data_IF_199070082900
#
_entry.id   IF_199070082900
#
_cell.length_a   1.000
_cell.length_b   1.000
_cell.length_c   1.000
_cell.angle_alpha   90.00
_cell.angle_beta   90.00
_cell.angle_gamma   90.00
#
_symmetry.space_group_name_H-M   'P 1'
#
loop_
_entity.id
_entity.type
_entity.pdbx_description
1 polymer ?
#
# COMPACT_ATOMS: atom_id res chain seq x y z
N UNK A 1 20.43 -20.07 -1.69
CA UNK A 1 19.13 -19.57 -2.18
C UNK A 1 19.26 -18.81 -3.55
N UNK A 2 19.03 -18.99 -5.02
CA UNK A 2 19.41 -17.82 -6.13
C UNK A 2 18.63 -17.09 -5.71
N UNK A 3 19.11 -15.95 -6.48
CA UNK A 3 18.24 -14.72 -6.08
C UNK A 3 17.01 -14.98 -7.11
N UNK A 4 15.44 -14.82 -6.51
CA UNK A 4 14.55 -14.92 -7.46
C UNK A 4 13.96 -13.15 -8.26
N UNK A 5 14.42 -13.23 -9.26
CA UNK A 5 14.23 -12.15 -9.55
C UNK A 5 12.84 -11.29 -9.71
N UNK A 6 12.29 -10.00 -9.80
CA UNK A 6 11.46 -9.57 -9.15
C UNK A 6 10.61 -8.66 -10.09
N UNK A 7 11.02 -8.81 -11.14
CA UNK A 7 11.25 -8.06 -12.85
C UNK A 7 11.04 -8.91 -14.00
N UNK A 8 10.41 -8.51 -15.32
CA UNK A 8 10.34 -9.12 -16.15
C UNK A 8 11.62 -9.22 -16.63
N UNK A 9 11.87 -10.64 -17.30
CA UNK A 9 13.49 -10.65 -17.76
C UNK A 9 13.34 -10.07 -19.40
N UNK A 10 13.98 -9.07 -19.60
CA UNK A 10 14.63 -8.38 -20.95
C UNK A 10 15.27 -9.21 -21.82
N UNK A 11 14.74 -9.97 -22.93
CA UNK A 11 16.01 -11.02 -23.59
C UNK A 11 15.58 -12.26 -24.19
N UNK A 12 14.60 -12.39 -23.04
CA UNK A 12 13.22 -14.04 -23.24
C UNK A 12 12.46 -13.37 -23.93
N UNK A 13 12.16 -13.38 -25.30
CA UNK A 13 11.28 -12.59 -26.20
C UNK A 13 10.66 -14.26 -26.67
N UNK A 14 10.80 -15.19 -26.48
CA UNK A 14 9.97 -16.14 -27.46
C UNK A 14 9.82 -17.43 -25.67
N UNK A 15 10.21 -17.08 -24.71
CA UNK A 15 9.99 -17.70 -23.55
C UNK A 15 8.17 -17.50 -23.27
N UNK A 16 7.63 -18.59 -23.53
CA UNK A 16 5.93 -18.27 -23.37
C UNK A 16 5.19 -17.80 -21.65
N UNK A 17 6.38 -18.35 -20.97
CA UNK A 17 6.58 -18.12 -19.73
C UNK A 17 6.56 -16.62 -18.76
N UNK A 18 7.18 -15.92 -19.83
CA UNK A 18 8.55 -14.83 -19.04
C UNK A 18 7.05 -14.09 -20.19
N UNK A 19 6.87 -14.59 -21.13
CA UNK A 19 5.63 -13.34 -21.77
C UNK A 19 4.39 -13.45 -21.38
N UNK A 20 3.73 -14.68 -20.75
CA UNK A 20 2.71 -14.25 -19.82
C UNK A 20 2.90 -13.22 -18.39
N UNK A 21 4.76 -13.33 -17.75
CA UNK A 21 4.95 -12.93 -16.81
C UNK A 21 5.07 -10.77 -17.16
N UNK A 22 5.28 -10.58 -18.55
CA UNK A 22 4.89 -9.37 -18.81
C UNK A 22 3.71 -8.53 -18.93
N UNK A 23 2.86 -9.69 -19.41
CA UNK A 23 1.23 -9.77 -19.12
C UNK A 23 0.37 -9.46 -18.29
N UNK A 24 1.10 -9.89 -17.03
CA UNK A 24 0.48 -9.55 -15.79
C UNK A 24 0.86 -8.58 -15.28
N UNK A 25 2.24 -8.21 -15.63
CA UNK A 25 3.05 -6.99 -15.05
C UNK A 25 2.49 -5.82 -15.78
N UNK A 26 1.93 -5.54 -16.78
CA UNK A 26 1.16 -4.62 -17.45
C UNK A 26 -0.50 -4.61 -17.15
N UNK A 27 -0.60 -5.81 -16.63
CA UNK A 27 -2.02 -6.03 -16.41
C UNK A 27 -2.38 -5.23 -14.75
N UNK A 28 -0.99 -5.09 -14.03
CA UNK A 28 -0.97 -4.58 -12.82
C UNK A 28 -1.09 -3.18 -13.28
N UNK A 29 -0.18 -2.69 -13.67
CA UNK A 29 -0.04 -1.18 -14.04
C UNK A 29 -1.42 -0.47 -14.80
N UNK A 30 -2.32 -1.25 -15.56
CA UNK A 30 -3.53 -1.09 -16.06
C UNK A 30 -4.62 -1.24 -14.92
N UNK A 31 -4.68 -1.97 -14.37
CA UNK A 31 -5.40 -2.24 -12.66
C UNK A 31 -5.34 -0.89 -12.01
N UNK A 32 -4.15 -0.64 -12.05
CA UNK A 32 -3.99 0.34 -10.79
C UNK A 32 -4.39 1.91 -10.98
N UNK A 33 -4.53 2.05 -13.02
CA UNK A 33 -4.48 3.36 -13.48
C UNK A 33 -5.77 3.59 -13.14
N UNK A 34 -6.80 2.28 -14.03
CA UNK A 34 -8.12 2.37 -13.53
C UNK A 34 -8.69 2.66 -12.16
N UNK A 35 -8.04 2.29 -11.09
CA UNK A 35 -8.65 2.48 -9.72
C UNK A 35 -8.42 3.48 -9.58
N UNK A 36 -7.18 4.30 -9.74
CA UNK A 36 -6.78 5.62 -9.60
C UNK A 36 -7.81 6.60 -10.18
N UNK A 37 -7.96 6.64 -11.59
CA UNK A 37 -8.86 6.94 -12.36
C UNK A 37 -10.12 6.80 -12.02
N UNK A 38 -10.83 5.89 -11.26
CA UNK A 38 -11.98 5.60 -10.62
C UNK A 38 -12.19 6.90 -9.00
N UNK A 39 -11.43 6.58 -8.23
CA UNK A 39 -11.20 6.96 -7.25
C UNK A 39 -10.92 8.92 -7.11
N UNK A 40 -10.54 9.49 -8.71
CA UNK A 40 -10.30 10.90 -9.71
C UNK A 40 -11.87 11.34 -9.26
N UNK A 41 -12.67 10.28 -9.84
CA UNK A 41 -14.21 10.84 -10.17
C UNK A 41 -14.94 9.86 -8.75
N UNK A 42 -14.45 9.59 -7.44
CA UNK A 42 -15.52 9.26 -6.90
C UNK A 42 -15.52 10.41 -5.53
N UNK A 43 -17.10 10.24 -5.12
CA UNK A 43 -16.95 11.27 -3.98
C UNK A 43 -15.99 11.45 -2.58
N UNK A 44 -16.32 12.90 -2.40
CA UNK A 44 -15.55 13.11 -0.97
C UNK A 44 -15.60 11.64 0.05
N UNK A 45 -16.96 11.45 0.63
CA UNK A 45 -17.23 10.63 1.32
C UNK A 45 -16.51 8.71 0.82
N UNK A 46 -17.07 8.39 0.01
CA UNK A 46 -15.78 7.34 -0.45
C UNK A 46 -14.32 7.44 0.10
N UNK A 47 -13.94 8.87 -0.72
CA UNK A 47 -12.61 8.45 -0.01
C UNK A 47 -11.60 8.69 0.75
N UNK A 48 -12.47 9.40 1.76
CA UNK A 48 -12.91 9.53 3.07
C UNK A 48 -12.72 7.99 4.08
N UNK A 49 -13.64 7.15 3.43
CA UNK A 49 -13.94 6.09 4.11
C UNK A 49 -12.95 4.80 3.22
N UNK A 50 -12.07 5.05 2.48
CA UNK A 50 -11.04 4.10 1.53
C UNK A 50 -9.80 4.64 2.51
N UNK A 51 -9.55 5.55 3.33
CA UNK A 51 -8.01 5.64 4.19
C UNK A 51 -8.33 5.62 5.43
N UNK A 52 -9.43 4.69 5.70
CA UNK A 52 -9.64 4.62 7.94
C UNK A 52 -8.98 3.68 7.63
N UNK A 53 -8.48 3.24 9.10
CA UNK A 53 -7.13 2.69 9.18
C UNK A 53 -7.98 1.84 11.14
N UNK A 54 -8.78 2.26 11.49
CA UNK A 54 -9.41 2.59 12.66
C UNK A 54 -10.64 2.21 12.68
N UNK A 55 -11.72 1.11 13.26
CA UNK A 55 -13.01 1.52 13.74
C UNK A 55 -13.28 3.03 14.43
N UNK A 56 -14.23 3.40 13.62
CA UNK A 56 -15.03 4.93 13.93
C UNK A 56 -14.19 5.94 14.13
N UNK A 57 -12.87 5.75 13.36
CA UNK A 57 -11.55 6.60 12.71
C UNK A 57 -12.47 7.71 11.75
N UNK A 58 -12.33 8.84 11.90
CA UNK A 58 -12.79 10.27 10.55
C UNK A 58 -11.69 10.35 10.01
N UNK A 59 -11.09 9.92 8.95
CA UNK A 59 -9.34 10.83 8.44
C UNK A 59 -10.05 12.19 7.85
N UNK A 60 -9.49 13.28 8.29
CA UNK A 60 -9.56 14.63 7.85
C UNK A 60 -9.37 14.80 5.85
N UNK A 61 -8.06 13.23 5.98
CA UNK A 61 -7.58 14.03 4.77
C UNK A 61 -8.14 12.52 3.85
N UNK A 62 -8.73 13.18 3.18
CA UNK A 62 -9.41 12.32 1.79
C UNK A 62 -8.09 11.41 1.30
N UNK A 63 -8.58 10.00 0.19
CA UNK A 63 -7.28 9.27 -0.60
C UNK A 63 -7.64 10.57 -1.43
N UNK A 64 -6.41 10.56 -2.00
CA UNK A 64 -5.92 11.76 -2.71
C UNK A 64 -5.44 10.82 -3.93
N UNK A 65 -5.70 10.85 -4.97
CA UNK A 65 -4.96 10.25 -6.54
C UNK A 65 -3.07 11.05 -6.80
N UNK A 66 -2.85 10.26 -7.67
CA UNK A 66 -1.39 10.41 -7.94
C UNK A 66 -1.85 11.96 -9.03
N UNK A 67 -0.96 13.02 -9.15
CA UNK A 67 -0.96 14.20 -9.55
C UNK A 67 -0.77 13.73 -11.27
N UNK A 68 0.37 13.13 -11.22
CA UNK A 68 1.39 12.70 -12.45
C UNK A 68 1.08 11.68 -13.11
N UNK A 69 1.35 11.26 -14.24
CA UNK A 69 1.17 9.47 -14.75
C UNK A 69 2.92 8.85 -14.37
N UNK A 70 3.34 9.75 -14.57
CA UNK A 70 5.21 9.35 -14.52
C UNK A 70 5.45 8.89 -12.79
N UNK A 71 4.50 9.69 -11.75
CA UNK A 71 4.72 8.77 -10.77
C UNK A 71 3.73 7.57 -10.42
N UNK A 72 2.61 7.96 -11.17
CA UNK A 72 1.79 6.23 -11.32
C UNK A 72 3.03 5.14 -11.81
N UNK A 73 3.35 5.14 -12.71
CA UNK A 73 4.25 4.19 -12.84
C UNK A 73 5.25 3.61 -11.54
N UNK A 74 5.98 4.70 -11.23
CA UNK A 74 7.35 4.73 -10.09
C UNK A 74 6.69 4.16 -8.92
N UNK A 75 5.17 4.65 -9.02
CA UNK A 75 4.29 3.99 -7.58
C UNK A 75 3.75 2.30 -7.35
N UNK A 76 3.75 1.87 -8.97
CA UNK A 76 2.87 0.64 -9.31
C UNK A 76 4.00 -0.37 -9.28
N UNK A 77 5.32 -0.09 -9.54
CA UNK A 77 6.88 -1.08 -9.66
C UNK A 77 6.46 -1.75 -8.13
N UNK A 78 6.28 -1.59 -6.52
CA UNK A 78 6.01 -2.51 -5.27
C UNK A 78 5.30 -3.67 -5.56
N UNK A 79 4.14 -3.30 -6.42
CA UNK A 79 3.02 -4.14 -6.56
C UNK A 79 2.95 -5.13 -7.84
N UNK A 80 3.71 -4.68 -8.58
CA UNK A 80 4.24 -5.49 -9.98
C UNK A 80 5.13 -6.36 -9.52
N UNK A 81 6.25 -5.72 -8.84
CA UNK A 81 7.52 -6.62 -7.93
C UNK A 81 6.63 -7.93 -6.71
N UNK A 82 5.84 -7.47 -6.74
CA UNK A 82 5.00 -8.26 -5.34
C UNK A 82 4.36 -9.74 -6.11
N UNK A 83 3.44 -8.78 -7.45
CA UNK A 83 2.72 -10.20 -8.20
C UNK A 83 4.56 -11.30 -8.99
N UNK A 84 5.18 -10.25 -9.57
CA UNK A 84 5.85 -11.40 -10.23
C UNK A 84 6.78 -12.31 -9.25
N UNK A 85 7.14 -12.06 -8.30
CA UNK A 85 7.45 -12.43 -7.21
C UNK A 85 6.68 -14.16 -6.99
N UNK A 86 5.43 -13.66 -6.66
CA UNK A 86 4.71 -14.94 -6.53
C UNK A 86 4.18 -15.67 -7.16
N UNK A 87 4.24 -15.32 -9.07
CA UNK A 87 3.97 -15.57 -9.89
C UNK A 87 5.38 -16.80 -10.10
N UNK A 88 6.64 -16.15 -9.67
CA UNK A 88 7.81 -16.88 -9.81
C UNK A 88 8.01 -18.39 -9.17
N UNK A 89 7.60 -18.15 -7.72
CA UNK A 89 7.49 -19.06 -6.89
C UNK A 89 7.10 -19.87 -6.69
N UNK A 90 5.53 -19.31 -7.67
CA UNK A 90 4.48 -20.66 -7.71
C UNK A 90 5.28 -21.62 -9.30
N UNK A 91 5.44 -21.00 -10.02
CA UNK A 91 6.77 -21.90 -10.90
C UNK A 91 7.33 -22.36 -10.57
N UNK A 92 7.91 -22.16 -9.90
CA UNK A 92 9.33 -22.79 -8.94
C UNK A 92 9.15 -24.59 -8.86
N UNK A 93 10.31 -25.31 -8.61
CA UNK A 93 10.42 -26.63 -8.51
C UNK A 93 9.76 -26.93 -6.90
N UNK A 94 9.42 -27.96 -6.55
CA UNK A 94 8.89 -28.19 -5.16
C UNK A 94 9.84 -27.76 -4.08
N UNK A 95 11.59 -28.45 -4.18
CA UNK A 95 12.50 -28.13 -3.12
C UNK A 95 13.07 -26.68 -3.12
N UNK A 96 12.16 -25.87 -4.39
CA UNK A 96 12.98 -23.81 -4.25
C UNK A 96 11.63 -23.12 -4.00
N UNK A 97 10.85 -23.94 -3.53
CA UNK A 97 9.65 -22.50 -2.89
C UNK A 97 9.89 -22.31 -1.44
N UNK A 98 9.72 -20.81 -1.26
CA UNK A 98 9.27 -20.44 -0.12
C UNK A 98 8.09 -21.30 0.99
N UNK A 99 8.91 -20.99 2.32
CA UNK A 99 7.70 -22.23 3.35
C UNK A 99 6.68 -21.18 3.18
N UNK A 100 5.92 -20.24 2.52
CA UNK A 100 5.06 -19.56 2.77
C UNK A 100 3.86 -20.47 2.13
N UNK A 101 2.43 -20.43 2.31
CA UNK A 101 1.42 -20.77 1.79
C UNK A 101 0.32 -20.11 1.20
N UNK A 102 0.34 -20.31 0.02
CA UNK A 102 -0.92 -19.71 -0.78
C UNK A 102 -2.21 -20.53 0.20
N UNK A 103 -3.37 -19.89 0.59
CA UNK A 103 -4.76 -20.40 0.81
C UNK A 103 -5.11 -21.09 -0.81
N UNK A 104 -6.14 -22.01 -0.60
CA UNK A 104 -6.75 -22.29 -1.60
C UNK A 104 -7.64 -21.39 -2.34
N UNK A 105 -8.01 -20.30 -1.82
CA UNK A 105 -9.15 -19.80 -2.45
C UNK A 105 -7.74 -18.76 -3.61
N UNK A 106 -6.67 -17.93 -2.52
CA UNK A 106 -5.38 -17.26 -3.31
C UNK A 106 -4.97 -18.16 -4.83
N UNK A 107 -4.90 -19.48 -4.17
CA UNK A 107 -4.56 -20.38 -5.58
C UNK A 107 -5.33 -20.61 -6.51
N UNK A 108 -6.48 -20.58 -6.30
CA UNK A 108 -7.90 -20.78 -7.58
C UNK A 108 -8.11 -19.45 -8.32
N UNK A 109 -7.80 -18.20 -7.52
CA UNK A 109 -7.81 -16.99 -8.01
C UNK A 109 -6.33 -16.72 -8.98
N UNK A 110 -4.98 -17.05 -8.38
CA UNK A 110 -3.65 -17.14 -8.99
C UNK A 110 -3.70 -18.08 -10.58
N UNK A 111 -4.88 -19.28 -10.32
CA UNK A 111 -4.84 -20.28 -11.70
C UNK A 111 -5.58 -19.31 -12.64
N UNK A 112 -6.41 -18.85 -12.38
CA UNK A 112 -7.69 -17.73 -13.21
C UNK A 112 -6.81 -16.98 -13.67
N UNK A 113 -6.15 -16.07 -12.65
CA UNK A 113 -5.02 -14.73 -13.31
C UNK A 113 -4.27 -15.71 -14.53
N UNK A 114 -3.42 -16.52 -14.16
CA UNK A 114 -2.50 -17.53 -14.95
C UNK A 114 -3.01 -17.22 -16.68
N UNK A 115 -4.53 -18.16 -16.24
CA UNK A 115 -5.16 -18.46 -17.11
C UNK A 115 -5.88 -17.45 -18.47
N UNK A 116 -6.08 -16.54 -17.71
CA UNK A 116 -6.36 -15.27 -18.48
C UNK A 116 -5.43 -14.29 -18.91
N UNK A 117 -4.02 -14.43 -18.51
CA UNK A 117 -2.95 -14.11 -19.18
C UNK A 117 -2.40 -15.12 -20.36
N UNK A 118 -2.85 -15.91 -20.44
CA UNK A 118 -2.41 -16.85 -21.58
C UNK A 118 -3.64 -16.79 -22.41
N UNK A 119 -4.75 -16.82 -22.32
CA UNK A 119 -6.34 -16.52 -23.48
C UNK A 119 -5.65 -14.59 -23.64
N UNK A 120 -4.72 -13.89 -23.21
CA UNK A 120 -4.65 -12.78 -23.58
C UNK A 120 -3.49 -12.90 -24.56
N UNK A 121 -2.46 -13.59 -24.31
CA UNK A 121 -1.28 -13.81 -25.54
C UNK A 121 -1.51 -14.15 -26.92
N UNK A 122 -2.78 -15.30 -26.85
CA UNK A 122 -3.72 -15.71 -27.75
C UNK A 122 -4.08 -14.98 -28.78
N UNK A 123 -4.51 -14.30 -28.02
CA UNK A 123 -5.49 -13.15 -29.02
C UNK A 123 -4.60 -11.95 -29.29
N UNK A 124 -3.81 -11.49 -28.79
CA UNK A 124 -2.50 -10.81 -29.61
C UNK A 124 -2.07 -11.24 -30.63
N UNK A 125 -1.73 -12.25 -30.67
CA UNK A 125 -1.14 -12.93 -31.97
C UNK A 125 -2.34 -12.68 -33.22
N UNK A 126 -3.72 -13.35 -32.68
CA UNK A 126 -4.47 -13.01 -33.95
C UNK A 126 -5.51 -11.56 -34.19
N UNK A 127 -5.18 -10.59 -32.88
CA UNK A 127 -5.51 -9.38 -33.46
C UNK A 127 -4.67 -8.58 -34.36
N UNK A 128 -3.21 -9.21 -34.36
CA UNK A 128 -2.17 -8.61 -35.16
C UNK A 128 -2.56 -8.72 -36.85
N UNK A 129 -3.52 -9.34 -37.27
CA UNK A 129 -4.22 -9.23 -38.64
C UNK A 129 -5.73 -8.41 -38.84
N UNK A 130 -6.11 -7.67 -38.11
CA UNK A 130 -7.02 -7.20 -37.79
C UNK A 130 -7.43 -5.65 -36.90
N UNK A 131 -6.34 -4.99 -37.69
CA UNK A 131 -6.45 -3.21 -37.30
C UNK A 131 -7.13 -1.91 -38.22
N UNK A 132 -8.45 -1.77 -38.20
CA UNK A 132 -8.92 -0.76 -38.08
C UNK A 132 -10.38 -0.97 -37.59
N UNK A 133 -10.96 0.10 -36.66
CA UNK A 133 -11.92 0.35 -36.51
C UNK A 133 -11.67 1.37 -35.50
N UNK A 134 -11.54 2.33 -35.33
CA UNK A 134 -11.54 3.15 -34.07
C UNK A 134 -12.97 3.99 -33.94
N UNK A 135 -13.38 3.09 -32.87
CA UNK A 135 -15.12 3.62 -32.54
C UNK A 135 -14.63 3.95 -31.08
N UNK A 136 -14.41 5.32 -30.37
CA UNK A 136 -14.12 6.05 -29.38
C UNK A 136 -15.23 5.91 -28.49
N UNK A 137 -15.46 4.82 -28.16
CA UNK A 137 -16.55 4.50 -26.79
C UNK A 137 -16.01 5.11 -25.61
N UNK A 138 -16.55 6.17 -25.09
CA UNK A 138 -16.13 6.94 -24.03
C UNK A 138 -16.64 5.97 -22.60
N UNK A 139 -17.36 5.05 -22.64
CA UNK A 139 -17.16 3.75 -21.56
C UNK A 139 -15.73 2.58 -21.36
N UNK A 140 -15.31 2.83 -22.72
CA UNK A 140 -14.10 1.62 -22.77
C UNK A 140 -13.19 2.27 -21.96
N UNK A 141 -12.95 2.91 -21.41
CA UNK A 141 -11.76 3.93 -20.75
C UNK A 141 -12.28 3.25 -19.15
N UNK A 142 -13.29 2.68 -19.15
CA UNK A 142 -13.87 2.56 -17.37
C UNK A 142 -13.83 0.91 -17.72
N UNK A 143 -14.07 -0.08 -18.59
CA UNK A 143 -14.21 -1.18 -18.39
C UNK A 143 -12.85 -2.40 -18.51
N UNK A 144 -12.93 -2.30 -17.31
CA UNK A 144 -12.18 -3.79 -16.88
C UNK A 144 -11.58 -4.93 -17.59
N UNK A 145 -10.56 -5.17 -18.71
CA UNK A 145 -10.51 -6.37 -19.27
C UNK A 145 -10.70 -7.32 -18.21
N UNK A 146 -10.41 -8.91 -18.68
CA UNK A 146 -10.46 -10.14 -18.44
C UNK A 146 -9.54 -10.35 -17.41
N UNK A 147 -8.20 -10.12 -17.96
CA UNK A 147 -6.93 -10.26 -17.55
C UNK A 147 -6.52 -9.19 -15.93
N UNK A 148 -7.24 -7.75 -16.31
CA UNK A 148 -7.29 -6.88 -15.11
C UNK A 148 -7.93 -7.41 -14.17
N UNK A 149 -9.13 -7.62 -14.70
CA UNK A 149 -10.14 -8.57 -13.38
C UNK A 149 -9.92 -8.89 -12.47
N UNK A 150 -9.01 -10.48 -13.31
CA UNK A 150 -8.45 -11.42 -12.71
C UNK A 150 -7.48 -11.02 -11.62
N UNK A 151 -6.56 -10.06 -12.09
CA UNK A 151 -5.59 -9.48 -11.43
C UNK A 151 -6.24 -8.77 -10.20
N UNK A 152 -7.04 -7.74 -10.70
CA UNK A 152 -7.96 -7.07 -9.57
C UNK A 152 -7.82 -7.95 -8.29
N UNK A 153 -8.50 -8.62 -9.20
CA UNK A 153 -9.57 -10.10 -7.67
C UNK A 153 -8.46 -10.91 -7.22
N UNK A 154 -7.51 -11.26 -7.54
CA UNK A 154 -5.66 -11.71 -6.87
C UNK A 154 -5.24 -10.77 -6.57
N UNK A 155 -5.68 -9.29 -6.34
CA UNK A 155 -4.82 -8.46 -5.66
C UNK A 155 -5.55 -8.21 -4.13
N UNK A 156 -6.79 -8.41 -4.11
CA UNK A 156 -7.98 -8.43 -3.05
C UNK A 156 -8.02 -9.76 -2.41
N UNK A 157 -7.57 -10.42 -3.16
CA UNK A 157 -7.49 -11.89 -2.21
C UNK A 157 -6.35 -12.24 -1.68
N UNK A 158 -5.25 -11.38 -2.20
CA UNK A 158 -4.19 -11.58 -0.89
C UNK A 158 -4.28 -10.52 0.00
N UNK A 159 -4.74 -9.24 -0.19
CA UNK A 159 -5.33 -8.93 1.36
C UNK A 159 -6.41 -9.92 2.23
N UNK A 160 -7.11 -10.26 1.41
CA UNK A 160 -8.31 -11.28 2.33
C UNK A 160 -7.82 -12.24 2.78
N UNK A 161 -6.92 -12.29 3.74
CA UNK A 161 -5.59 -13.08 4.57
C UNK A 161 -5.88 -12.65 5.62
N UNK A 162 -6.12 -13.98 7.27
CA UNK A 162 -6.00 -13.69 8.57
C UNK A 162 -4.93 -14.39 8.73
N UNK A 163 -4.27 -14.46 9.76
CA UNK A 163 -2.84 -15.05 10.26
C UNK A 163 -3.33 -15.40 11.65
N UNK A 164 -3.13 -16.36 12.65
CA UNK A 164 -2.98 -16.32 13.58
C UNK A 164 -1.79 -16.91 14.78
N UNK A 165 -1.11 -17.67 13.78
CA UNK A 165 0.15 -17.50 14.63
C UNK A 165 1.61 -16.98 13.94
N UNK A 166 1.90 -17.01 12.63
CA UNK A 166 2.93 -16.25 12.00
C UNK A 166 2.23 -15.14 10.81
N UNK A 167 2.98 -14.21 10.59
CA UNK A 167 2.65 -13.22 9.49
C UNK A 167 3.56 -13.81 8.76
N UNK A 168 4.16 -14.31 8.45
CA UNK A 168 4.87 -15.26 7.54
C UNK A 168 4.12 -15.92 6.41
N UNK A 169 2.93 -16.77 6.98
CA UNK A 169 1.96 -17.76 6.81
C UNK A 169 1.51 -16.43 5.37
N UNK A 170 1.06 -15.50 5.29
CA UNK A 170 1.10 -14.41 4.50
C UNK A 170 2.40 -14.27 3.16
N UNK A 171 1.82 -14.81 2.25
CA UNK A 171 2.09 -14.41 0.83
C UNK A 171 2.34 -12.57 0.22
N UNK A 172 1.55 -12.18 0.69
CA UNK A 172 2.05 -10.75 0.35
C UNK A 172 2.87 -10.48 1.77
N UNK A 173 3.22 -10.58 2.81
CA UNK A 173 4.05 -10.06 4.03
C UNK A 173 5.46 -10.78 3.64
N UNK A 174 5.42 -12.26 3.22
CA UNK A 174 6.85 -12.57 2.12
C UNK A 174 7.31 -12.38 1.16
N UNK A 175 6.26 -11.47 0.28
CA UNK A 175 6.48 -10.59 -0.54
C UNK A 175 6.98 -9.41 -0.15
N UNK A 176 6.61 -8.49 0.44
CA UNK A 176 7.26 -7.44 1.11
C UNK A 176 8.51 -7.54 1.80
N UNK A 177 8.48 -8.48 2.76
CA UNK A 177 9.71 -9.23 3.79
C UNK A 177 11.18 -9.31 2.43
N UNK A 178 10.55 -9.35 0.86
CA UNK A 178 11.65 -9.94 -0.13
C UNK A 178 11.50 -8.30 -0.92
N UNK A 179 10.99 -7.86 -1.16
CA UNK A 179 11.35 -6.14 -1.39
C UNK A 179 11.96 -5.37 -0.44
N UNK A 180 12.08 -5.48 0.92
CA UNK A 180 13.21 -5.08 1.89
C UNK A 180 14.51 -5.10 2.00
N UNK A 181 14.85 -6.62 0.82
CA UNK A 181 16.37 -6.59 -0.10
C UNK A 181 16.71 -5.94 -0.86
N UNK A 182 17.39 -4.83 -1.10
CA UNK A 182 17.56 -3.95 -1.76
C UNK A 182 19.04 -4.60 -3.10
N UNK A 183 19.59 -4.09 -3.76
CA UNK A 183 21.05 -4.48 -4.50
C UNK A 183 21.91 -5.04 -3.89
N UNK A 184 22.55 -3.98 -2.62
CA UNK A 184 23.36 -3.96 -2.10
C UNK A 184 23.58 -4.24 -0.44
N UNK A 185 22.05 -4.72 0.29
CA UNK A 185 21.72 -5.67 1.29
C UNK A 185 20.61 -4.98 1.42
N UNK A 186 20.28 -5.13 3.15
CA UNK A 186 18.59 -4.26 3.36
C UNK A 186 18.74 -3.01 3.15
N UNK A 187 17.11 -2.57 3.08
CA UNK A 187 17.04 -1.20 2.77
C UNK A 187 16.90 -0.85 4.17
N UNK A 188 17.43 0.18 4.23
CA UNK A 188 17.45 1.13 5.20
C UNK A 188 16.03 2.15 5.73
N UNK A 189 15.96 2.73 6.94
CA UNK A 189 14.83 2.76 7.41
C UNK A 189 14.22 4.19 6.87
N UNK A 190 14.73 5.10 5.81
CA UNK A 190 14.46 5.68 4.95
C UNK A 190 13.71 5.16 3.63
N UNK A 191 14.19 3.98 3.08
CA UNK A 191 13.95 3.53 1.75
C UNK A 191 12.74 2.73 2.03
N UNK A 192 12.61 1.72 2.87
CA UNK A 192 11.69 1.20 2.89
C UNK A 192 9.98 1.81 3.12
N UNK A 193 10.06 2.17 4.18
CA UNK A 193 8.73 3.14 4.73
C UNK A 193 7.97 3.70 3.46
N UNK A 194 8.65 4.51 2.83
CA UNK A 194 7.83 4.86 1.39
C UNK A 194 7.19 3.56 0.11
N UNK A 195 7.97 2.53 0.23
CA UNK A 195 7.45 1.38 -0.54
C UNK A 195 6.46 0.99 -0.10
N UNK A 196 6.06 0.85 1.63
CA UNK A 196 5.34 0.44 2.37
C UNK A 196 3.87 1.59 2.29
N UNK A 197 4.11 2.77 2.25
CA UNK A 197 3.39 3.80 1.61
C UNK A 197 2.48 3.93 0.58
N UNK A 198 3.58 3.49 -0.37
CA UNK A 198 2.80 2.99 -2.00
C UNK A 198 2.08 1.45 -2.35
N UNK A 199 2.20 0.84 -1.45
CA UNK A 199 1.88 -0.65 -1.10
C UNK A 199 0.40 -0.39 -0.70
N UNK A 200 -0.10 0.62 0.39
CA UNK A 200 -0.76 0.32 1.32
C UNK A 200 -2.59 1.07 0.30
N UNK A 201 -1.42 2.61 -0.44
CA UNK A 201 -1.96 3.84 -1.24
C UNK A 201 -2.55 2.78 -2.39
N UNK A 202 -2.09 2.59 -3.00
CA UNK A 202 -2.82 1.55 -3.82
C UNK A 202 -3.63 -0.02 -3.63
N UNK A 203 -3.20 -0.22 -2.55
CA UNK A 203 -4.36 -1.42 -1.63
C UNK A 203 -5.54 -0.58 -1.98
N UNK A 204 -5.45 0.78 -1.66
CA UNK A 204 -7.09 1.38 -1.47
C UNK A 204 -7.93 2.07 -2.34
N UNK A 205 -6.82 2.20 -3.41
CA UNK A 205 -7.36 2.41 -4.74
C UNK A 205 -7.97 1.03 -5.27
N UNK A 206 -7.42 -0.05 -5.22
CA UNK A 206 -7.95 -1.58 -5.87
C UNK A 206 -8.91 -1.87 -5.05
N UNK A 207 -9.39 -1.14 -3.77
CA UNK A 207 -10.75 -1.78 -2.97
C UNK A 207 -11.64 -1.01 -3.61
N UNK A 208 -11.49 0.78 -3.71
CA UNK A 208 -12.67 1.49 -4.08
C UNK A 208 -12.85 1.04 -5.67
N UNK A 209 -11.98 0.49 -6.42
CA UNK A 209 -12.39 -0.23 -7.61
C UNK A 209 -12.83 -1.81 -7.42
N UNK A 210 -12.54 -2.01 -7.01
CA UNK A 210 -13.54 -3.46 -6.14
C UNK A 210 -14.27 -3.39 -6.14
N UNK A 211 -15.20 -1.97 -5.37
CA UNK A 211 -16.35 -1.79 -4.40
C UNK A 211 -16.91 -1.07 -5.83
N UNK A 212 -16.79 -0.54 -6.70
CA UNK A 212 -17.40 -0.38 -8.10
C UNK A 212 -18.05 -1.39 -8.55
N UNK A 213 -17.42 -2.36 -9.11
CA UNK A 213 -17.74 -3.17 -9.94
C UNK A 213 -18.38 -4.09 -8.83
N UNK A 214 -18.72 -4.17 -7.89
CA UNK A 214 -19.89 -5.22 -7.21
C UNK A 214 -20.98 -4.39 -7.21
N UNK A 215 -21.06 -3.04 -7.52
CA UNK A 215 -22.47 -2.13 -7.32
C UNK A 215 -23.29 -3.17 -8.86
N UNK A 216 -24.52 -3.52 -8.35
CA UNK A 216 -25.22 -3.90 -9.50
C UNK A 216 -25.59 -2.36 -10.30
N UNK A 217 -25.63 -1.43 -9.95
CA UNK A 217 -25.51 0.15 -10.81
C UNK A 217 -24.10 0.48 -11.38
N UNK A 218 -23.65 -0.13 -11.58
CA UNK A 218 -21.91 0.15 -11.99
C UNK A 218 -22.33 0.88 -13.35
N UNK A 219 -23.02 0.64 -14.15
CA UNK A 219 -23.31 1.57 -15.25
C UNK A 219 -23.90 3.28 -15.39
N UNK A 220 -24.96 3.10 -14.46
CA UNK A 220 -25.75 4.45 -14.15
C UNK A 220 -24.46 5.27 -13.34
N UNK A 221 -23.49 5.04 -12.50
CA UNK A 221 -22.69 5.73 -11.75
C UNK A 221 -21.76 6.45 -12.75
N UNK A 222 -21.21 4.91 -13.18
CA UNK A 222 -20.03 6.22 -14.76
C UNK A 222 -20.66 6.88 -14.95
N UNK A 223 -22.07 7.11 -16.00
CA UNK A 223 -22.66 7.90 -16.61
C UNK A 223 -23.14 9.06 -16.13
N UNK A 224 -23.19 8.93 -14.62
CA UNK A 224 -23.40 10.13 -13.79
C UNK A 224 -22.19 10.77 -13.76
N UNK A 225 -21.05 10.14 -13.74
CA UNK A 225 -19.26 10.75 -13.93
C UNK A 225 -19.26 11.39 -15.14
N UNK A 226 -19.59 11.16 -16.52
CA UNK A 226 -19.32 11.11 -17.46
C UNK A 226 -20.41 12.81 -18.39
N UNK A 227 -21.56 13.09 -17.33
CA UNK A 227 -22.12 14.24 -17.48
C UNK A 227 -21.66 15.63 -16.91
N UNK A 228 -21.62 16.50 -17.84
CA UNK A 228 -20.30 17.86 -17.16
C UNK A 228 -21.32 18.87 -16.38
N UNK A 229 -22.56 18.79 -16.63
CA UNK A 229 -23.16 19.50 -16.49
C UNK A 229 -24.41 19.39 -14.80
N UNK A 230 -23.57 18.42 -14.34
CA UNK A 230 -24.04 18.41 -12.68
C UNK A 230 -22.96 18.57 -12.09
N UNK A 231 -21.61 18.30 -12.59
CA UNK A 231 -20.02 18.86 -11.72
C UNK A 231 -20.11 19.91 -11.29
N UNK A 232 -20.36 21.27 -11.92
CA UNK A 232 -20.25 22.36 -11.77
C UNK A 232 -20.72 23.64 -10.37
N UNK A 233 -21.05 22.10 -9.86
CA UNK A 233 -21.73 22.45 -8.10
C UNK A 233 -20.63 22.29 -7.63
N UNK A 234 -19.65 21.46 -7.49
CA UNK A 234 -18.48 20.85 -6.88
C UNK A 234 -17.38 21.49 -7.01
N UNK A 235 -17.06 21.98 -8.31
CA UNK A 235 -15.77 22.66 -8.84
C UNK A 235 -15.40 23.75 -7.63
N UNK A 236 -15.94 24.41 -6.99
CA UNK A 236 -15.62 25.65 -6.04
C UNK A 236 -14.74 25.39 -5.15
N UNK A 237 -14.65 23.90 -4.81
CA UNK A 237 -13.79 23.82 -3.45
C UNK A 237 -12.34 23.22 -3.40
N UNK A 238 -11.87 23.36 -5.16
CA UNK A 238 -10.34 22.60 -4.99
C UNK A 238 -9.58 24.04 -5.37
N UNK A 239 -10.02 25.41 -5.28
CA UNK A 239 -9.64 26.29 -5.96
C UNK A 239 -8.83 26.88 -4.28
N UNK A 240 -8.97 26.49 -3.43
CA UNK A 240 -7.76 26.79 -2.14
C UNK A 240 -7.39 26.02 -1.70
N UNK A 241 -6.34 26.01 -1.73
CA UNK A 241 -4.17 25.83 -1.41
C UNK A 241 -3.36 25.51 -2.70
N UNK A 242 -3.15 26.93 -2.92
CA UNK A 242 -1.68 26.60 -3.28
C UNK A 242 -1.00 27.56 -2.30
N UNK A 243 -0.45 27.04 -1.79
CA UNK A 243 1.11 27.45 -0.94
C UNK A 243 2.08 26.39 -0.87
N UNK A 244 3.24 26.46 -1.50
CA UNK A 244 4.34 26.33 -2.06
C UNK A 244 4.91 24.72 -2.17
N UNK A 245 5.23 24.59 -2.46
CA UNK A 245 5.77 23.08 -3.67
C UNK A 245 7.60 23.71 -3.03
N UNK A 246 7.63 23.06 -1.59
CA UNK A 246 9.11 22.86 -1.15
C UNK A 246 8.83 21.98 -0.15
N UNK A 247 9.21 20.35 -0.56
CA UNK A 247 9.54 19.40 0.14
C UNK A 247 8.12 19.18 0.59
N UNK A 248 7.41 17.97 -0.32
CA UNK A 248 6.56 17.05 0.73
C UNK A 248 6.81 16.38 2.30
N UNK A 249 6.45 17.18 2.81
CA UNK A 249 6.37 17.34 4.53
C UNK A 249 5.03 17.22 4.80
N UNK A 250 4.55 15.83 5.02
CA UNK A 250 3.34 15.99 5.92
C UNK A 250 3.14 14.46 6.82
N UNK A 251 4.37 14.64 7.52
CA UNK A 251 3.60 13.68 8.55
C UNK A 251 4.31 14.76 9.66
N UNK A 252 3.70 15.58 10.18
CA UNK A 252 3.37 16.13 11.42
C UNK A 252 2.83 15.11 12.45
N UNK A 253 3.10 14.48 13.58
CA UNK A 253 2.33 13.62 14.11
C UNK A 253 1.53 14.83 15.23
N UNK A 254 0.57 14.93 15.40
CA UNK A 254 -0.77 15.29 16.89
C UNK A 254 0.39 14.83 17.78
N UNK A 255 0.23 15.57 19.16
CA UNK A 255 1.09 15.36 20.57
C UNK A 255 -0.02 14.22 20.78
N UNK A 256 0.50 13.13 20.55
CA UNK A 256 0.47 11.69 21.95
C UNK A 256 0.08 12.05 22.95
N UNK A 257 -1.38 12.29 23.72
CA UNK A 257 -1.07 11.87 25.08
C UNK A 257 -0.12 11.03 25.76
N UNK A 258 0.61 11.33 26.63
CA UNK A 258 1.04 10.11 27.31
C UNK A 258 -0.13 9.24 27.91
N UNK A 259 -0.39 8.18 27.28
CA UNK A 259 -1.72 7.28 27.99
C UNK A 259 -0.78 5.90 27.94
N UNK A 260 -0.30 5.35 29.08
CA UNK A 260 0.40 4.08 29.20
C UNK A 260 -0.01 2.91 28.33
N UNK A 261 0.60 2.53 27.22
CA UNK A 261 0.72 1.14 26.86
C UNK A 261 1.39 0.36 27.80
N UNK A 262 0.16 -0.52 28.36
CA UNK A 262 0.42 -1.78 28.86
C UNK A 262 1.05 -2.47 28.12
N UNK A 263 2.05 -3.77 28.04
CA UNK A 263 2.57 -4.96 26.34
C UNK A 263 1.14 -5.45 27.17
N UNK A 264 0.28 -6.49 26.34
CA UNK A 264 -0.51 -7.69 26.32
C UNK A 264 0.81 -8.73 26.68
N UNK A 265 0.59 -9.34 27.88
CA UNK A 265 1.14 -10.29 28.14
C UNK A 265 -0.15 -11.95 27.89
N UNK A 266 0.35 -12.61 27.17
CA UNK A 266 -0.56 -13.99 26.99
C UNK A 266 -1.67 -13.88 26.13
N UNK A 267 -2.05 -15.03 25.74
CA UNK A 267 -2.75 -15.01 24.07
C UNK A 267 -4.33 -15.35 24.80
N UNK A 268 -5.18 -14.77 23.99
CA UNK A 268 -6.67 -15.04 24.43
C UNK A 268 -6.58 -16.09 22.77
N UNK A 269 -7.33 -16.91 23.29
CA UNK A 269 -8.04 -17.97 22.55
C UNK A 269 -9.39 -17.03 21.79
N UNK A 270 -9.22 -16.77 20.61
CA UNK A 270 -10.53 -15.97 20.07
C UNK A 270 -10.33 -16.80 19.11
N UNK A 271 -11.54 -17.52 18.55
CA UNK A 271 -12.05 -18.72 17.94
C UNK A 271 -12.07 -17.73 16.16
N UNK A 272 -12.19 -18.78 14.97
CA UNK A 272 -12.34 -17.76 13.92
C UNK A 272 -13.62 -17.11 13.65
N UNK A 273 -13.18 -15.61 13.52
CA UNK A 273 -14.66 -14.69 13.32
C UNK A 273 -15.41 -15.40 12.42
N UNK A 274 -16.56 -15.68 12.18
CA UNK A 274 -17.18 -16.43 11.20
C UNK A 274 -17.83 -15.39 9.71
N UNK A 275 -17.00 -14.35 9.37
CA UNK A 275 -17.39 -13.17 8.41
C UNK A 275 -16.48 -12.95 7.65
N UNK A 276 -15.60 -13.24 7.15
CA UNK A 276 -14.54 -13.41 5.83
C UNK A 276 -15.29 -13.31 4.66
N UNK A 277 -14.72 -12.34 3.68
CA UNK A 277 -15.81 -12.01 2.45
C UNK A 277 -15.74 -13.28 1.71
N UNK A 278 -17.20 -13.95 2.02
CA UNK A 278 -17.63 -15.12 0.88
C UNK A 278 -18.21 -14.55 -0.38
N UNK A 279 -17.75 -13.71 -0.89
CA UNK A 279 -17.87 -13.27 -2.48
C UNK A 279 -19.37 -13.80 -3.31
N UNK A 280 -19.92 -14.52 -2.71
CA UNK A 280 -21.14 -15.15 -3.07
C UNK A 280 -22.73 -15.13 -2.60
N UNK A 281 -23.06 -14.39 -1.63
CA UNK A 281 -23.71 -14.58 -0.83
C UNK A 281 -24.58 -12.85 -0.38
N UNK A 282 -24.07 -12.03 -0.08
CA UNK A 282 -24.03 -10.69 0.82
C UNK A 282 -24.16 -9.47 0.11
N UNK A 283 -23.28 -9.50 -1.01
CA UNK A 283 -22.93 -8.30 -1.25
C UNK A 283 -23.54 -7.60 -2.71
N UNK A 284 -24.29 -8.53 -3.30
CA UNK A 284 -25.33 -7.67 -4.66
C UNK A 284 -26.02 -6.79 -4.35
N UNK A 285 -26.64 -6.69 -3.11
CA UNK A 285 -27.46 -5.45 -2.65
C UNK A 285 -27.04 -4.22 -2.19
N UNK A 286 -25.56 -4.09 -2.09
CA UNK A 286 -24.90 -3.30 -1.27
C UNK A 286 -24.62 -1.77 -2.43
N UNK A 287 -24.74 -0.34 -2.04
CA UNK A 287 -24.54 0.60 -2.60
C UNK A 287 -23.08 0.66 -2.99
N UNK A 288 -22.33 1.35 -3.91
CA UNK A 288 -21.21 1.37 -4.05
C UNK A 288 -20.52 2.41 -2.47
N UNK A 289 -20.98 2.65 -1.70
CA UNK A 289 -20.54 3.35 -0.84
C UNK A 289 -20.57 2.43 0.26
N UNK A 290 -21.47 1.45 0.97
CA UNK A 290 -21.47 0.54 1.60
C UNK A 290 -21.04 -0.18 1.24
N UNK A 291 -20.47 -0.95 -0.21
CA UNK A 291 -19.35 -1.47 -0.47
C UNK A 291 -17.91 -1.50 0.02
N UNK A 292 -17.64 -0.10 -0.27
CA UNK A 292 -16.50 0.38 0.40
C UNK A 292 -16.26 0.42 1.12
N UNK A 293 -17.24 0.72 2.57
CA UNK A 293 -17.14 0.59 3.69
C UNK A 293 -17.30 -0.42 4.47
N UNK A 294 -17.86 -2.20 3.42
CA UNK A 294 -17.72 -3.06 3.96
C UNK A 294 -16.16 -3.70 3.54
N UNK A 295 -15.51 -3.49 2.44
CA UNK A 295 -14.30 -4.11 2.49
C UNK A 295 -13.22 -3.61 3.23
N UNK A 296 -13.51 -1.97 3.40
CA UNK A 296 -12.82 -1.15 3.99
C UNK A 296 -12.49 -1.67 5.73
N UNK A 297 -13.71 -2.22 6.30
CA UNK A 297 -14.38 -2.84 7.56
C UNK A 297 -12.95 -4.09 7.57
N UNK A 298 -12.90 -4.97 6.34
CA UNK A 298 -12.43 -6.34 6.49
C UNK A 298 -11.26 -6.55 6.02
N UNK A 299 -10.63 -5.72 5.35
CA UNK A 299 -9.36 -5.54 4.68
C UNK A 299 -8.52 -4.37 5.41
N UNK A 300 -9.08 -3.49 5.65
CA UNK A 300 -7.98 -1.91 6.01
C UNK A 300 -7.86 -1.97 7.37
N UNK A 301 -8.47 -2.27 8.29
CA UNK A 301 -9.05 -1.72 9.75
C UNK A 301 -7.92 -2.68 10.69
N UNK A 302 -7.53 -2.43 11.58
CA UNK A 302 -6.47 -2.67 12.52
C UNK A 302 -7.36 -3.80 13.46
N UNK A 303 -6.64 -4.76 14.42
CA UNK A 303 -7.90 -5.88 14.56
C UNK A 303 -8.02 -6.82 13.99
N UNK A 304 -7.90 -7.11 13.20
CA UNK A 304 -8.52 -8.05 12.33
C UNK A 304 -7.38 -8.80 11.54
N UNK A 305 -6.48 -8.85 12.23
CA UNK A 305 -5.16 -9.69 11.79
C UNK A 305 -5.21 -10.36 10.73
N UNK A 306 -4.71 -8.69 9.21
CA UNK A 306 -4.48 -9.14 8.36
C UNK A 306 -3.25 -8.31 7.83
N UNK A 307 -2.55 -8.78 6.47
CA UNK A 307 -1.77 -8.60 6.47
C UNK A 307 -1.24 -7.03 6.14
N UNK A 308 -2.56 -5.88 5.70
CA UNK A 308 -2.59 -4.86 6.22
C UNK A 308 -2.23 -4.44 7.36
N UNK A 309 -2.80 -4.38 8.17
CA UNK A 309 -2.43 -4.29 9.79
C UNK A 309 -1.32 -4.41 9.52
N UNK A 310 -0.31 -5.86 9.55
CA UNK A 310 0.89 -5.87 9.65
C UNK A 310 1.94 -4.34 8.79
N UNK A 311 1.49 -4.64 7.49
CA UNK A 311 2.35 -3.23 6.63
C UNK A 311 2.37 -2.06 6.74
N UNK A 312 0.73 -1.51 8.03
CA UNK A 312 0.52 0.15 8.51
C UNK A 312 2.01 -0.12 9.65
N UNK A 313 1.57 -1.33 10.24
CA UNK A 313 2.56 -1.32 11.55
C UNK A 313 3.81 -1.46 11.38
N UNK A 314 4.36 -2.13 10.38
CA UNK A 314 5.79 -1.89 9.85
C UNK A 314 6.17 -0.25 9.51
N UNK A 315 4.75 0.28 8.56
CA UNK A 315 5.43 1.65 8.16
C UNK A 315 5.36 2.72 9.51
N UNK A 316 4.57 2.24 10.16
CA UNK A 316 4.59 3.38 11.87
C UNK A 316 5.73 2.91 12.46
N UNK A 317 6.46 2.26 12.41
CA UNK A 317 7.36 1.30 13.04
C UNK A 317 8.67 2.24 12.07
N UNK A 318 8.87 1.76 10.94
CA UNK A 318 9.85 2.56 10.23
C UNK A 318 9.77 3.79 10.32
N UNK A 319 8.57 4.67 10.04
CA UNK A 319 9.02 6.16 9.98
C UNK A 319 9.09 6.35 11.83
N UNK A 320 8.97 5.84 12.93
CA UNK A 320 9.51 5.81 14.19
C UNK A 320 10.55 6.37 14.41
N UNK A 321 11.28 4.92 13.54
CA UNK A 321 12.84 4.43 13.06
C UNK A 321 12.89 5.99 12.62
N UNK A 322 13.04 6.39 11.73
CA UNK A 322 13.25 7.85 10.65
C UNK A 322 13.16 8.45 11.24
N UNK A 323 12.22 9.49 11.90
CA UNK A 323 12.18 10.54 12.76
C UNK A 323 13.14 10.64 14.29
N UNK A 324 13.15 9.33 15.02
CA UNK A 324 14.35 9.30 16.33
C UNK A 324 15.43 9.04 16.35
N UNK A 325 15.92 7.91 14.45
CA UNK A 325 17.45 7.58 14.76
C UNK A 325 17.90 8.82 14.11
N UNK A 326 19.15 9.37 14.67
CA UNK A 326 20.30 9.91 13.94
C UNK A 326 20.80 9.34 12.99
N UNK A 327 20.24 9.74 11.39
CA UNK A 327 21.07 9.25 9.91
C UNK A 327 22.09 10.02 9.64
N UNK A 328 23.16 9.41 9.32
CA UNK A 328 24.30 10.37 8.59
C UNK A 328 23.90 11.57 7.63
N UNK A 329 24.39 12.55 7.70
CA UNK A 329 23.85 14.21 7.46
C UNK A 329 22.91 14.64 7.93
N UNK A 330 22.25 14.46 9.66
CA UNK A 330 21.80 14.97 10.28
C UNK A 330 22.63 15.69 11.15
N UNK A 331 23.88 15.14 11.21
CA UNK A 331 24.77 16.06 12.41
C UNK A 331 25.68 16.46 11.14
N UNK A 332 26.02 18.00 11.06
CA UNK A 332 26.63 18.48 10.06
C UNK A 332 27.47 19.86 10.92
N UNK A 333 28.53 19.83 10.86
CA UNK A 333 29.49 20.89 11.40
C UNK A 333 29.36 22.03 10.63
N UNK A 334 28.92 22.96 11.00
CA UNK A 334 29.24 24.51 10.04
C UNK A 334 30.35 25.23 10.88
N UNK A 335 31.32 25.96 10.03
CA UNK A 335 32.69 26.75 10.71
C UNK A 335 33.31 25.84 11.79
N UNK A 336 34.01 26.24 12.92
CA UNK A 336 34.86 25.42 13.39
C UNK A 336 34.48 24.89 14.82
N UNK A 337 33.13 25.70 14.78
CA UNK A 337 32.28 25.44 16.78
C UNK A 337 30.45 25.27 16.24
N UNK A 338 30.36 25.22 15.29
CA UNK A 338 28.60 24.77 15.29
C UNK A 338 28.44 23.97 14.60
N UNK A 339 27.93 23.08 15.92
CA UNK A 339 26.65 21.85 15.33
C UNK A 339 25.44 21.77 14.85
N UNK A 340 24.78 21.57 13.82
CA UNK A 340 23.66 21.45 13.66
C UNK A 340 22.96 19.91 13.62
N UNK A 341 21.64 19.99 14.58
CA UNK A 341 21.14 18.49 14.61
C UNK A 341 19.89 18.44 14.36
N UNK A 342 19.45 17.94 13.11
CA UNK A 342 17.55 18.57 12.63
C UNK A 342 17.69 19.88 12.49
N UNK A 343 16.77 20.52 13.50
CA UNK A 343 16.52 22.08 13.87
C UNK A 343 16.90 23.17 14.84
N UNK A 344 18.15 21.67 15.49
CA UNK A 344 18.50 22.36 16.63
C UNK A 344 20.40 22.60 16.02
N UNK A 345 20.25 23.74 16.53
CA UNK A 345 21.60 24.41 16.15
C UNK A 345 22.16 25.15 17.73
N UNK A 346 23.49 24.98 17.72
CA UNK A 346 24.33 24.72 18.87
C UNK A 346 25.74 24.81 18.99
N UNK A 347 26.18 25.55 19.69
CA UNK A 347 27.70 25.62 19.45
C UNK A 347 28.29 24.24 20.21
N UNK A 348 30.09 23.88 20.70
CA UNK A 348 29.96 23.16 21.43
C UNK A 348 30.42 23.47 22.28
N UNK A 349 30.48 24.81 22.68
CA UNK A 349 30.55 25.47 24.43
C UNK A 349 28.44 25.10 24.75
N UNK A 350 27.84 25.25 23.85
CA UNK A 350 26.47 25.22 24.49
C UNK A 350 26.19 23.80 24.97
N UNK A 351 26.62 22.70 23.60
CA UNK A 351 26.46 21.73 24.07
C UNK A 351 27.48 21.06 25.60
N UNK A 352 28.79 21.91 25.84
CA UNK A 352 29.34 21.25 26.70
C UNK A 352 28.75 21.86 28.24
N UNK A 353 28.20 22.87 28.41
CA UNK A 353 27.36 23.52 28.95
C UNK A 353 26.01 22.74 29.30
N UNK A 354 25.30 22.26 28.63
CA UNK A 354 23.99 21.37 28.62
C UNK A 354 24.76 19.85 28.81
N UNK A 355 25.64 19.05 28.46
CA UNK A 355 26.21 18.09 29.41
C UNK A 355 27.13 18.58 30.47
N UNK A 356 27.32 19.39 31.17
CA UNK A 356 27.51 20.03 32.30
C UNK A 356 26.25 20.01 33.69
N UNK A 357 25.35 20.50 32.88
CA UNK A 357 24.09 20.98 33.33
C UNK A 357 23.15 19.96 33.53
N UNK A 358 22.97 18.80 32.65
CA UNK A 358 22.82 17.38 32.30
C UNK A 358 23.17 16.47 33.94
N UNK A 359 24.49 16.95 34.40
CA UNK A 359 25.51 15.61 34.74
C UNK A 359 25.21 16.10 36.32
N UNK A 360 25.61 17.85 36.63
CA UNK A 360 24.93 18.41 37.84
C UNK A 360 23.52 18.42 38.17
N UNK A 361 21.94 18.32 37.33
CA UNK A 361 21.49 17.89 37.91
C UNK A 361 20.64 16.13 37.94
N UNK A 362 21.33 15.15 37.02
CA UNK A 362 21.44 14.21 37.61
C UNK A 362 21.84 13.46 38.58
N UNK A 363 23.38 14.08 38.99
CA UNK A 363 23.99 14.43 40.44
C UNK A 363 23.44 14.47 41.67
N UNK A 364 22.65 15.47 41.71
CA UNK A 364 21.03 16.49 42.34
C UNK A 364 20.24 15.75 42.67
N UNK A 365 19.54 14.79 41.54
CA UNK A 365 18.69 13.73 41.49
C UNK A 365 19.01 12.84 42.46
N UNK A 366 20.00 12.38 41.87
CA UNK A 366 20.67 10.80 42.49
C UNK A 366 21.16 11.13 44.00
N UNK A 367 21.78 12.47 44.45
CA UNK A 367 21.48 12.69 45.75
C UNK A 367 20.24 12.67 46.76
N UNK A 368 19.29 13.42 45.74
CA UNK A 368 18.21 13.67 46.31
C UNK A 368 17.54 11.95 46.69
N UNK A 369 17.83 10.87 45.71
CA UNK A 369 17.14 9.78 45.83
C UNK A 369 18.03 8.79 46.55
N UNK A 370 18.99 9.32 47.11
CA UNK A 370 20.14 7.87 47.20
C UNK A 370 20.16 8.55 48.66
N UNK A 371 20.12 10.32 49.06
CA UNK A 371 20.76 10.43 50.66
C UNK A 371 19.05 11.08 51.21
N UNK A 372 18.13 10.79 50.88
CA UNK A 372 16.75 10.66 51.30
C UNK A 372 16.02 9.37 51.34
N UNK A 373 16.70 8.31 51.46
CA UNK A 373 15.88 7.56 52.47
C UNK A 373 15.59 7.05 54.14
#
# INVERSE_FOLDING_TARGET
MGRISTTPIHGCGNDPVEQRVRQIWEAIERVVQKSQWTVQHTGQAIRVEAVRSEKGQTPYRPLQAYMDADSVVKHVQPWQQIVVFITRTQLAQEGKRPVYGMTPRQRKKWRQLWQAAQTAQTAQTVQAMEADRDTKDPIQQWRISEIEQACLVFCIELLNQTYHTQEYESVLICAMAVLRRGEFGWRDPESYPPILSRVIKMARFMIVQQALWLDPNVIQIIETWQQPQKCATRTLRSAINDIDSAYGSDDEPEPVQLGSISLPTSPIRSQDPPTRIQWSQNLSQKTFQEQVTYLVNQLMIRGTHTPMETLQDWRTYGLRIHYNTTAPGHVTWMQPDRLLYKHIKFTMGDFRGFVHGLTAATRQILSQELLFE
#
